data_IF_375847864260
#
_entry.id   IF_375847864260
#
_cell.length_a   1.000
_cell.length_b   1.000
_cell.length_c   1.000
_cell.angle_alpha   90.00
_cell.angle_beta   90.00
_cell.angle_gamma   90.00
#
_symmetry.space_group_name_H-M   'P 1'
#
loop_
_entity.id
_entity.type
_entity.pdbx_description
1 polymer ?
#
# COMPACT_ATOMS: atom_id res chain seq x y z
N UNK A 1 -10.42 0.48 -23.32
CA UNK A 1 -9.55 -0.83 -23.25
C UNK A 1 -8.28 -0.31 -23.30
N UNK A 2 -7.91 -0.08 -22.10
CA UNK A 2 -6.06 0.05 -21.70
C UNK A 2 -5.14 -0.80 -22.38
N UNK A 3 -4.23 -0.01 -23.05
CA UNK A 3 -3.36 -1.01 -23.94
C UNK A 3 -2.33 -1.68 -23.08
N UNK A 4 -1.77 -2.68 -22.67
CA UNK A 4 -0.83 -3.44 -21.66
C UNK A 4 0.26 -2.68 -21.04
N UNK A 5 1.13 -1.80 -21.98
CA UNK A 5 1.77 -0.94 -21.41
C UNK A 5 0.74 -0.08 -20.40
N UNK A 6 -0.21 0.42 -20.14
CA UNK A 6 -0.50 1.46 -19.97
C UNK A 6 -1.29 1.01 -17.84
N UNK A 7 -1.77 -0.38 -18.01
CA UNK A 7 -2.22 -1.01 -17.22
C UNK A 7 -1.13 -0.82 -15.92
N UNK A 8 0.02 -1.77 -16.60
CA UNK A 8 1.07 -1.84 -16.00
C UNK A 8 1.87 -0.39 -15.16
N UNK A 9 1.80 0.74 -16.29
CA UNK A 9 2.37 2.08 -15.61
C UNK A 9 1.14 2.12 -14.46
N UNK A 10 0.22 2.08 -14.85
CA UNK A 10 -1.04 2.83 -13.12
C UNK A 10 -1.29 1.64 -12.35
N UNK A 11 -0.57 0.63 -12.49
CA UNK A 11 -0.61 -0.23 -10.97
C UNK A 11 0.89 0.07 -10.63
N UNK A 12 1.97 0.24 -11.26
CA UNK A 12 3.40 0.80 -10.45
C UNK A 12 3.31 1.99 -10.00
N UNK A 13 2.34 2.65 -10.80
CA UNK A 13 2.17 4.49 -10.12
C UNK A 13 1.18 4.83 -8.99
N UNK A 14 0.54 3.60 -8.99
CA UNK A 14 -0.10 3.35 -7.72
C UNK A 14 0.75 2.75 -6.57
N UNK A 15 1.34 1.73 -6.98
CA UNK A 15 2.10 0.65 -6.05
C UNK A 15 3.24 2.14 -5.05
N UNK A 16 4.27 3.15 -6.13
CA UNK A 16 5.24 3.69 -5.88
C UNK A 16 4.18 5.09 -5.06
N UNK A 17 3.06 5.73 -5.22
CA UNK A 17 1.60 6.19 -4.24
C UNK A 17 1.88 5.37 -3.00
N UNK A 18 1.57 4.38 -2.65
CA UNK A 18 1.68 3.69 -1.21
C UNK A 18 2.63 3.36 -0.81
N UNK A 19 3.69 3.06 -1.37
CA UNK A 19 5.09 3.43 -1.07
C UNK A 19 5.49 4.42 -0.17
N UNK A 20 5.35 5.69 -0.76
CA UNK A 20 5.59 7.07 -0.11
C UNK A 20 4.84 7.05 0.76
N UNK A 21 3.32 7.15 0.77
CA UNK A 21 2.15 6.86 2.06
C UNK A 21 2.55 5.65 3.32
N UNK A 22 3.00 4.56 3.05
CA UNK A 22 3.61 3.79 4.06
C UNK A 22 5.07 4.36 4.86
N UNK A 23 5.68 5.08 3.74
CA UNK A 23 6.92 5.52 4.12
C UNK A 23 6.75 6.56 5.21
N UNK A 24 6.55 7.85 4.77
CA UNK A 24 5.43 8.55 5.46
C UNK A 24 4.96 8.30 6.94
N UNK A 25 4.22 7.72 6.50
CA UNK A 25 3.38 6.87 8.10
C UNK A 25 4.35 6.45 9.17
N UNK A 26 5.30 5.40 8.80
CA UNK A 26 6.48 4.75 9.38
C UNK A 26 7.32 5.80 10.09
N UNK A 27 7.53 7.03 9.29
CA UNK A 27 8.51 8.17 10.06
C UNK A 27 7.34 8.84 11.26
N UNK A 28 6.06 9.17 10.50
CA UNK A 28 5.07 9.92 11.47
C UNK A 28 5.11 9.28 13.08
N UNK A 29 4.71 8.06 12.64
CA UNK A 29 5.10 7.47 14.15
C UNK A 29 6.33 7.09 14.64
N UNK A 30 7.48 7.25 14.28
CA UNK A 30 8.44 6.89 14.61
C UNK A 30 8.61 7.09 16.20
N UNK A 31 8.87 8.49 16.66
CA UNK A 31 8.64 8.75 18.21
C UNK A 31 7.52 9.03 19.22
N UNK A 32 6.16 8.15 18.68
CA UNK A 32 5.20 7.81 19.08
C UNK A 32 4.55 6.64 19.77
N UNK A 33 4.56 5.31 18.57
CA UNK A 33 5.01 3.83 18.49
C UNK A 33 5.94 3.45 17.57
N UNK A 34 6.54 2.59 18.25
CA UNK A 34 7.42 2.29 17.45
C UNK A 34 7.18 0.53 16.56
N UNK A 35 6.03 0.03 17.26
CA UNK A 35 5.38 -1.23 16.64
C UNK A 35 4.77 -0.87 15.62
N UNK A 36 3.87 0.13 15.44
CA UNK A 36 2.94 0.43 14.41
C UNK A 36 4.21 1.28 13.21
N UNK A 37 5.21 2.02 13.42
CA UNK A 37 6.19 2.63 12.89
C UNK A 37 7.03 1.16 11.54
N UNK A 38 7.37 -0.06 12.58
CA UNK A 38 7.69 -0.66 12.05
C UNK A 38 6.74 -1.72 10.92
N UNK A 39 5.41 -1.61 11.57
CA UNK A 39 4.13 -2.28 10.46
C UNK A 39 4.55 -1.62 9.62
N UNK A 40 4.16 -0.18 9.38
CA UNK A 40 4.08 0.91 8.27
C UNK A 40 5.74 0.43 7.53
N UNK A 41 6.85 0.32 7.81
CA UNK A 41 7.70 -0.14 6.99
C UNK A 41 7.87 -1.06 6.11
N UNK A 42 7.85 -2.07 7.19
CA UNK A 42 7.39 -3.19 6.76
C UNK A 42 6.41 -3.42 5.81
N UNK A 43 5.20 -2.65 5.22
CA UNK A 43 4.05 -2.28 4.35
C UNK A 43 4.82 -1.84 3.05
N UNK A 44 5.48 -0.87 3.58
CA UNK A 44 6.67 -0.13 2.39
C UNK A 44 7.04 -1.22 1.70
N UNK A 45 8.17 -2.34 2.18
CA UNK A 45 8.95 -3.03 1.42
C UNK A 45 7.90 -4.11 0.99
N UNK A 46 6.72 -4.06 1.15
CA UNK A 46 5.96 -5.01 0.31
C UNK A 46 5.11 -4.12 -0.87
N UNK A 47 5.06 -2.96 -0.96
CA UNK A 47 5.18 -2.11 -2.06
C UNK A 47 6.01 -2.18 -2.91
N UNK A 48 7.61 -2.06 -2.34
CA UNK A 48 8.31 -2.04 -3.04
C UNK A 48 8.95 -3.66 -4.34
N UNK A 49 8.69 -4.71 -3.21
CA UNK A 49 8.64 -6.01 -4.15
C UNK A 49 7.57 -6.40 -4.90
N UNK A 50 6.62 -5.18 -5.11
CA UNK A 50 5.04 -5.16 -5.93
C UNK A 50 5.84 -4.79 -7.24
N UNK A 51 6.51 -3.84 -6.92
CA UNK A 51 7.40 -2.75 -7.81
C UNK A 51 7.42 -3.49 -8.74
N UNK A 52 8.85 -4.18 -7.77
CA UNK A 52 9.54 -4.92 -8.83
C UNK A 52 9.20 -6.25 -9.77
N UNK A 53 8.26 -6.50 -9.18
CA UNK A 53 7.34 -8.00 -10.09
C UNK A 53 6.37 -7.15 -10.98
N UNK A 54 6.37 -5.95 -11.16
CA UNK A 54 5.71 -5.38 -11.95
C UNK A 54 6.61 -5.16 -13.14
N UNK A 55 7.50 -4.45 -12.56
CA UNK A 55 8.61 -4.24 -13.88
C UNK A 55 9.48 -5.57 -14.20
N UNK A 56 8.90 -6.86 -13.83
CA UNK A 56 9.63 -8.17 -14.33
C UNK A 56 8.92 -8.35 -15.72
N UNK A 57 7.32 -8.64 -14.79
CA UNK A 57 6.36 -8.88 -15.68
C UNK A 57 6.13 -7.94 -17.11
N UNK A 58 6.59 -6.61 -17.08
CA UNK A 58 7.05 -5.71 -18.19
C UNK A 58 8.14 -6.03 -18.84
N UNK A 59 8.94 -6.51 -18.29
CA UNK A 59 10.32 -6.94 -19.21
C UNK A 59 9.93 -8.32 -19.96
N UNK A 60 9.59 -8.95 -19.40
CA UNK A 60 9.33 -10.19 -19.74
C UNK A 60 8.11 -10.00 -21.10
N UNK A 61 7.38 -9.19 -21.42
CA UNK A 61 6.72 -8.77 -21.77
C UNK A 61 7.52 -7.98 -23.37
N UNK A 62 8.23 -7.70 -23.07
CA UNK A 62 8.86 -6.74 -24.46
C UNK A 62 8.30 -5.24 -24.28
N UNK A 63 8.08 -5.00 -23.27
CA UNK A 63 7.61 -3.82 -23.04
C UNK A 63 8.69 -2.05 -22.83
N UNK A 64 9.91 -2.62 -22.75
CA UNK A 64 10.60 -2.01 -22.27
C UNK A 64 11.21 -0.85 -23.04
N UNK A 65 10.41 0.33 -22.90
CA UNK A 65 11.69 2.15 -23.30
C UNK A 65 10.84 3.17 -22.40
N UNK A 66 9.82 3.04 -21.50
CA UNK A 66 9.43 3.95 -20.50
C UNK A 66 10.43 4.35 -19.87
N UNK A 67 10.74 5.51 -20.51
CA UNK A 67 11.49 6.88 -19.24
C UNK A 67 10.75 6.94 -17.97
N UNK A 68 11.67 6.47 -17.28
CA UNK A 68 11.40 7.21 -15.36
C UNK A 68 10.95 8.37 -15.59
N UNK A 69 9.61 8.61 -15.83
CA UNK A 69 9.11 9.81 -15.61
C UNK A 69 9.04 9.82 -13.84
N UNK A 70 10.00 10.05 -12.89
CA UNK A 70 10.22 10.53 -11.83
C UNK A 70 9.35 11.50 -11.31
N UNK A 71 7.81 11.67 -11.48
CA UNK A 71 7.46 12.40 -10.56
C UNK A 71 7.63 11.95 -9.22
N UNK A 72 8.91 13.12 -8.67
CA UNK A 72 8.87 12.72 -6.84
C UNK A 72 7.71 13.60 -6.84
N UNK A 73 7.25 12.63 -5.65
CA UNK A 73 5.63 13.12 -5.04
C UNK A 73 5.62 13.94 -4.75
N UNK A 74 5.08 14.91 -4.53
CA UNK A 74 5.36 16.76 -3.81
C UNK A 74 5.50 15.89 -2.36
N UNK A 75 6.70 16.39 -2.08
CA UNK A 75 7.01 16.29 -0.21
C UNK A 75 6.17 16.53 0.66
N UNK A 76 4.56 15.69 1.01
CA UNK A 76 4.16 15.81 1.79
C UNK A 76 4.63 16.35 3.33
N UNK A 77 4.51 17.73 3.59
CA UNK A 77 5.14 18.05 5.15
C UNK A 77 5.44 16.60 5.99
N UNK A 78 6.33 16.31 6.53
CA UNK A 78 6.39 15.23 7.65
C UNK A 78 5.78 15.92 8.83
N UNK A 79 4.33 14.96 9.00
CA UNK A 79 3.48 15.37 10.48
C UNK A 79 3.73 14.09 11.46
N UNK A 80 3.98 14.66 12.09
CA UNK A 80 4.06 13.71 13.61
C UNK A 80 2.85 13.41 14.36
N UNK A 81 2.58 12.26 14.84
CA UNK A 81 1.49 11.64 15.51
C UNK A 81 1.70 12.06 17.01
N UNK A 82 0.89 12.80 17.72
CA UNK A 82 1.09 13.79 18.94
C UNK A 82 0.38 13.54 20.09
N UNK A 83 -1.04 12.30 19.45
CA UNK A 83 -1.89 11.99 20.56
C UNK A 83 -2.44 10.88 20.02
N UNK A 84 -3.09 9.96 20.63
CA UNK A 84 -3.95 8.44 20.75
C UNK A 84 -5.34 8.42 19.73
N UNK A 85 -5.51 9.80 19.99
CA UNK A 85 -7.15 10.16 18.85
C UNK A 85 -6.28 9.95 17.52
N UNK A 86 -5.04 10.86 16.93
CA UNK A 86 -5.05 11.12 16.19
C UNK A 86 -4.24 9.70 15.52
N UNK A 87 -3.53 9.32 16.14
CA UNK A 87 -3.02 7.53 16.00
C UNK A 87 -4.04 7.00 15.34
N UNK A 88 -4.85 6.97 16.22
CA UNK A 88 -6.52 6.00 15.49
C UNK A 88 -6.85 6.47 14.09
N UNK A 89 -7.19 8.00 14.37
CA UNK A 89 -7.76 8.36 12.90
C UNK A 89 -6.91 7.72 11.91
N UNK A 90 -5.66 7.95 11.75
CA UNK A 90 -4.60 8.09 10.96
C UNK A 90 -4.36 6.12 10.60
N UNK A 91 -4.59 5.19 11.31
CA UNK A 91 -4.71 3.94 11.54
C UNK A 91 -5.81 3.37 10.78
N UNK A 92 -7.07 4.00 11.34
CA UNK A 92 -8.36 4.07 10.41
C UNK A 92 -8.26 4.62 8.46
N UNK A 93 -7.55 5.43 8.68
CA UNK A 93 -7.70 5.76 7.37
C UNK A 93 -6.90 4.86 6.41
N UNK A 94 -5.51 4.63 6.81
CA UNK A 94 -4.43 3.46 6.44
C UNK A 94 -5.60 2.18 6.16
N UNK A 95 -5.96 2.01 7.38
CA UNK A 95 -6.92 0.82 7.19
C UNK A 95 -7.75 1.08 5.49
N UNK A 96 -8.44 1.86 5.36
CA UNK A 96 -9.41 2.36 4.51
C UNK A 96 -8.77 2.51 3.07
N UNK A 97 -7.50 3.16 3.57
CA UNK A 97 -6.59 3.30 2.16
C UNK A 97 -6.34 1.92 1.28
N UNK A 98 -5.89 1.11 2.41
CA UNK A 98 -5.40 -0.66 1.71
C UNK A 98 -6.61 -1.54 1.04
N UNK A 99 -8.09 -0.84 1.51
CA UNK A 99 -9.15 -1.61 1.06
C UNK A 99 -9.47 -0.87 -0.12
N UNK A 100 -8.70 0.74 -0.61
CA UNK A 100 -8.99 0.92 -1.49
C UNK A 100 -8.39 0.60 -2.67
N UNK A 101 -7.04 0.57 -2.30
CA UNK A 101 -5.72 -0.31 -3.32
C UNK A 101 -6.13 -1.78 -3.95
N UNK A 102 -6.60 -2.14 -2.30
CA UNK A 102 -7.16 -3.76 -2.74
C UNK A 102 -8.18 -4.14 -4.03
N UNK A 103 -9.37 -3.01 -3.63
CA UNK A 103 -10.27 -2.40 -4.70
C UNK A 103 -9.65 -2.00 -6.26
N UNK A 104 -8.54 -1.26 -6.02
CA UNK A 104 -8.39 -1.09 -7.13
C UNK A 104 -7.40 -2.23 -8.39
N UNK A 105 -6.43 -2.76 -7.42
CA UNK A 105 -5.75 -3.99 -8.10
C UNK A 105 -7.42 -4.88 -9.00
N UNK A 106 -8.32 -5.35 -7.95
CA UNK A 106 -9.09 -5.96 -8.59
C UNK A 106 -9.81 -5.47 -9.67
N UNK A 107 -10.22 -4.26 -9.75
CA UNK A 107 -10.12 -3.57 -10.86
C UNK A 107 -9.35 -3.94 -12.20
N UNK A 108 -8.60 -3.30 -11.95
CA UNK A 108 -7.15 -3.71 -13.08
C UNK A 108 -7.51 -4.91 -13.35
N UNK A 109 -7.42 -5.82 -12.58
CA UNK A 109 -7.01 -7.70 -13.63
C UNK A 109 -8.65 -7.98 -14.20
N UNK A 110 -9.90 -7.41 -13.53
CA UNK A 110 -10.83 -7.55 -14.45
C UNK A 110 -11.11 -6.50 -14.98
N UNK A 111 -10.24 -5.17 -15.42
CA UNK A 111 -10.36 -4.61 -17.14
C UNK A 111 -9.24 -4.96 -18.04
N UNK A 112 -8.34 -6.29 -17.32
CA UNK A 112 -7.27 -6.87 -18.59
C UNK A 112 -7.75 -7.27 -19.18
N UNK A 113 -7.74 -7.36 -20.76
CA UNK A 113 -8.33 -7.98 -21.30
C UNK A 113 -7.11 -9.06 -21.73
N UNK A 114 -6.30 -9.02 -20.86
CA UNK A 114 -4.43 -10.03 -21.42
C UNK A 114 -4.96 -10.79 -20.40
N UNK A 115 -4.59 -12.73 -20.70
CA UNK A 115 -4.85 -13.15 -19.53
C UNK A 115 -3.01 -13.87 -19.28
N UNK A 116 -1.82 -13.28 -19.80
CA UNK A 116 -0.70 -13.45 -19.14
C UNK A 116 -0.35 -12.56 -18.19
N UNK A 117 -1.26 -11.20 -18.04
CA UNK A 117 -1.15 -10.52 -16.60
C UNK A 117 -1.91 -11.45 -15.38
N UNK A 118 -3.00 -12.20 -15.62
CA UNK A 118 -3.35 -12.56 -14.70
C UNK A 118 -3.09 -13.24 -13.45
N UNK A 119 -1.44 -13.93 -13.67
CA UNK A 119 -1.05 -14.65 -12.39
C UNK A 119 -0.19 -13.43 -11.84
N UNK A 120 0.35 -12.82 -12.53
CA UNK A 120 0.99 -11.45 -11.84
C UNK A 120 0.16 -10.43 -10.77
N UNK A 121 -1.05 -9.74 -11.36
CA UNK A 121 -2.07 -9.16 -10.90
C UNK A 121 -2.54 -10.58 -9.59
N UNK A 122 -2.78 -11.42 -9.91
CA UNK A 122 -3.59 -11.94 -8.75
C UNK A 122 -2.66 -12.54 -7.67
N UNK A 123 -1.37 -12.66 -7.73
CA UNK A 123 -0.10 -12.58 -6.81
C UNK A 123 -0.30 -10.97 -5.65
N UNK A 124 -0.44 -10.08 -6.56
CA UNK A 124 -0.60 -8.74 -5.94
C UNK A 124 -1.80 -8.61 -4.96
N UNK A 125 -2.95 -9.05 -6.16
CA UNK A 125 -4.59 -8.82 -5.02
C UNK A 125 -4.36 -9.78 -3.60
N UNK A 126 -3.64 -11.06 -3.84
CA UNK A 126 -3.58 -11.86 -2.39
C UNK A 126 -2.66 -10.99 -1.18
N UNK A 127 -1.76 -10.47 -2.40
CA UNK A 127 -0.76 -9.77 -1.18
C UNK A 127 -1.50 -8.41 -0.37
N UNK A 128 -2.47 -7.86 -1.34
CA UNK A 128 -3.19 -6.71 -0.78
C UNK A 128 -4.23 -7.51 0.31
N UNK A 129 -4.54 -7.93 -0.21
CA UNK A 129 -5.63 -9.11 0.92
C UNK A 129 -5.19 -9.43 2.43
N UNK A 130 -3.74 -10.03 1.96
CA UNK A 130 -2.91 -9.94 3.52
C UNK A 130 -2.50 -8.80 4.10
N UNK A 131 -1.80 -7.69 2.96
CA UNK A 131 -2.27 -6.58 3.62
C UNK A 131 -3.09 -5.36 4.44
N UNK A 132 -4.50 -5.62 4.00
CA UNK A 132 -6.18 -5.58 4.47
C UNK A 132 -5.39 -6.04 5.86
N UNK A 133 -6.16 -7.22 5.58
CA UNK A 133 -6.13 -8.35 7.35
C UNK A 133 -5.21 -7.51 8.40
N UNK A 134 -3.91 -7.54 8.05
CA UNK A 134 -2.90 -6.88 9.03
C UNK A 134 -3.34 -6.20 9.48
N UNK A 135 -3.76 -4.89 8.94
CA UNK A 135 -3.97 -3.61 9.63
C UNK A 135 -5.38 -3.82 10.02
N UNK A 136 -6.59 -4.28 9.28
CA UNK A 136 -7.80 -4.44 10.42
C UNK A 136 -7.47 -5.33 11.47
N UNK A 137 -6.61 -6.45 11.31
CA UNK A 137 -6.49 -7.02 12.74
C UNK A 137 -5.61 -6.49 13.67
N UNK A 138 -4.65 -5.53 13.14
CA UNK A 138 -3.88 -4.77 14.23
C UNK A 138 -5.13 -3.74 14.99
N UNK A 139 -6.05 -2.94 14.32
CA UNK A 139 -6.49 -2.08 14.39
C UNK A 139 -7.57 -2.63 15.28
N UNK A 140 -8.54 -3.79 15.43
CA UNK A 140 -8.94 -4.38 16.41
C UNK A 140 -8.39 -4.95 17.49
N UNK A 141 -7.30 -5.18 17.59
CA UNK A 141 -6.30 -6.20 18.91
C UNK A 141 -6.75 -4.64 19.95
N UNK A 142 -6.62 -3.41 19.11
CA UNK A 142 -5.93 -1.96 19.71
C UNK A 142 -7.11 -1.86 20.42
N UNK A 143 -8.03 -1.35 19.54
CA UNK A 143 -9.65 -1.26 19.80
C UNK A 143 -9.89 -2.00 21.38
N UNK A 144 -9.63 -3.34 21.09
CA UNK A 144 -9.46 -4.18 22.78
C UNK A 144 -8.91 -3.77 23.84
N UNK A 145 -7.70 -3.53 23.64
CA UNK A 145 -7.07 -2.79 24.64
C UNK A 145 -7.49 -1.83 25.37
N UNK A 146 -7.96 -0.68 24.66
CA UNK A 146 -8.51 0.63 24.81
C UNK A 146 -9.73 -0.07 26.28
N UNK A 147 -10.61 -0.70 25.46
CA UNK A 147 -11.36 -1.19 26.28
C UNK A 147 -11.47 -1.12 27.68
N UNK A 148 -10.16 -2.26 28.06
CA UNK A 148 -9.98 -2.92 29.02
C UNK A 148 -9.15 -1.73 29.99
N UNK A 149 -8.59 -0.59 29.24
CA UNK A 149 -7.87 0.43 29.97
C UNK A 149 -8.94 1.03 30.36
N UNK A 150 -10.13 1.46 30.56
CA UNK A 150 -11.12 2.19 30.45
C UNK A 150 -12.12 1.69 31.69
N UNK A 151 -12.30 -0.04 31.54
CA UNK A 151 -12.82 -0.66 32.58
C UNK A 151 -11.71 -0.57 34.25
N UNK A 152 -11.01 -0.38 34.84
CA UNK A 152 -10.04 -0.43 35.66
C UNK A 152 -10.24 1.12 36.49
#
# INVERSE_FOLDING_TARGET
MLVLDELLTLAEAHEKTELSRYRQLAFSFLTFDTSVSRLMASLGIQCEMRIEELQRVSRQLGLTDLPNSGEQPDAAQPYFICSPEMANDVLAQAVTDAEYSLRFHRHLREASAIPALYPALSVIIKQKQAEHAVLEGFMGSRSCLDLTKMAS
#
